data_IF_480293716593
#
_entry.id   IF_480293716593
#
_cell.length_a   1.000
_cell.length_b   1.000
_cell.length_c   1.000
_cell.angle_alpha   90.00
_cell.angle_beta   90.00
_cell.angle_gamma   90.00
#
_symmetry.space_group_name_H-M   'P 1'
#
loop_
_entity.id
_entity.type
_entity.pdbx_description
1 polymer ?
#
# COMPACT_ATOMS: atom_id res chain seq x y z
N UNK A 1 19.39 -16.72 -16.89
CA UNK A 1 19.63 -16.89 -15.24
C UNK A 1 18.53 -16.07 -14.40
N UNK A 2 17.33 -16.42 -14.59
CA UNK A 2 16.23 -16.22 -14.03
C UNK A 2 15.76 -16.40 -13.02
N UNK A 3 16.28 -15.64 -11.57
CA UNK A 3 15.58 -16.54 -10.08
C UNK A 3 15.91 -14.99 -9.25
N UNK A 4 14.92 -13.94 -9.70
CA UNK A 4 14.90 -13.10 -8.21
C UNK A 4 13.19 -12.52 -8.37
N UNK A 5 12.41 -13.69 -8.18
CA UNK A 5 11.58 -13.72 -7.89
C UNK A 5 10.93 -13.54 -6.30
N UNK A 6 11.13 -11.84 -6.27
CA UNK A 6 10.81 -11.91 -5.16
C UNK A 6 10.11 -10.36 -5.15
N UNK A 7 8.42 -11.16 -5.84
CA UNK A 7 7.17 -10.72 -5.83
C UNK A 7 6.14 -10.68 -4.52
N UNK A 8 7.15 -11.61 -3.50
CA UNK A 8 6.51 -11.92 -2.56
C UNK A 8 6.49 -10.93 -1.23
N UNK A 9 6.37 -9.52 -1.71
CA UNK A 9 6.15 -8.52 -1.62
C UNK A 9 4.74 -8.07 -1.52
N UNK A 10 3.57 -7.87 -0.48
CA UNK A 10 2.51 -6.97 -0.69
C UNK A 10 2.56 -5.40 -0.94
N UNK A 11 2.92 -5.49 -2.33
CA UNK A 11 2.83 -4.30 -3.34
C UNK A 11 1.59 -3.29 -2.65
N UNK A 12 1.80 -2.42 -2.29
CA UNK A 12 0.20 -1.76 -2.02
C UNK A 12 -0.41 -1.23 -3.62
N UNK A 13 -0.84 -2.85 -4.41
CA UNK A 13 -1.01 -2.97 -5.71
C UNK A 13 -2.24 -1.61 -6.07
N UNK A 14 -1.60 -1.30 -6.89
CA UNK A 14 -2.28 0.35 -7.70
C UNK A 14 -4.01 0.37 -6.99
N UNK A 15 -4.16 -0.96 -7.89
CA UNK A 15 -5.66 -1.29 -7.54
C UNK A 15 -6.37 -0.72 -6.20
N UNK A 16 -5.75 -1.27 -4.94
CA UNK A 16 -6.25 -1.24 -3.17
C UNK A 16 -6.38 0.72 -3.38
N UNK A 17 -4.78 0.94 -3.43
CA UNK A 17 -4.53 2.93 -3.55
C UNK A 17 -5.95 3.29 -4.02
N UNK A 18 -5.84 2.68 -5.69
CA UNK A 18 -7.21 3.32 -6.52
C UNK A 18 -8.41 3.49 -6.03
N UNK A 19 -8.60 2.25 -4.83
CA UNK A 19 -10.03 1.73 -4.61
C UNK A 19 -10.03 2.87 -3.21
N UNK A 20 -9.19 3.14 -2.46
CA UNK A 20 -8.93 4.08 -1.15
C UNK A 20 -9.30 5.63 -2.07
N UNK A 21 -9.01 6.16 -3.12
CA UNK A 21 -8.69 7.33 -3.46
C UNK A 21 -10.46 7.72 -3.85
N UNK A 22 -10.96 6.48 -4.58
CA UNK A 22 -12.02 6.34 -5.33
C UNK A 22 -13.30 6.62 -4.28
N UNK A 23 -12.57 6.26 -2.77
CA UNK A 23 -13.67 6.12 -1.57
C UNK A 23 -13.32 8.14 -1.46
N UNK A 24 -12.64 9.01 -1.82
CA UNK A 24 -12.27 10.22 -1.45
C UNK A 24 -11.63 10.14 0.00
N UNK A 25 -10.49 9.32 -0.08
CA UNK A 25 -9.85 9.54 0.89
C UNK A 25 -8.90 10.18 0.64
N UNK A 26 -8.11 11.31 1.27
CA UNK A 26 -6.85 12.21 0.67
C UNK A 26 -5.49 11.91 1.73
N UNK A 27 -5.96 11.23 2.52
CA UNK A 27 -4.63 10.76 3.71
C UNK A 27 -4.14 9.70 3.22
N UNK A 28 -2.77 9.55 3.05
CA UNK A 28 -1.69 8.39 2.69
C UNK A 28 -2.36 7.45 4.50
N UNK A 29 -2.40 7.79 5.66
CA UNK A 29 -2.77 6.90 6.81
C UNK A 29 -4.08 6.07 6.11
N UNK A 30 -5.50 7.04 5.78
CA UNK A 30 -6.15 6.47 5.47
C UNK A 30 -6.28 4.93 4.32
N UNK A 31 -5.85 5.79 3.10
CA UNK A 31 -5.48 4.65 2.56
C UNK A 31 -4.48 3.08 2.70
N UNK A 32 -3.65 3.68 4.09
CA UNK A 32 -2.61 2.51 4.94
C UNK A 32 -4.15 1.58 5.60
N UNK A 33 -4.52 2.23 6.21
CA UNK A 33 -6.03 1.92 6.95
C UNK A 33 -6.89 1.05 6.27
N UNK A 34 -7.17 1.42 4.76
CA UNK A 34 -8.21 0.91 3.59
C UNK A 34 -7.43 -0.55 3.48
N UNK A 35 -6.47 -0.42 2.75
CA UNK A 35 -5.79 -1.71 2.21
C UNK A 35 -5.10 -2.77 3.16
N UNK A 36 -4.62 -2.47 4.63
CA UNK A 36 -4.99 -3.02 5.83
C UNK A 36 -5.96 -4.09 6.14
N UNK A 37 -7.20 -3.41 6.24
CA UNK A 37 -8.44 -3.91 6.53
C UNK A 37 -8.36 -4.90 5.65
N UNK A 38 -8.48 -5.01 4.18
CA UNK A 38 -8.80 -5.43 3.02
C UNK A 38 -7.70 -6.70 3.29
N UNK A 39 -6.50 -6.54 3.73
CA UNK A 39 -5.32 -7.55 3.42
C UNK A 39 -5.47 -8.32 4.89
N UNK A 40 -6.04 -7.64 6.41
CA UNK A 40 -6.07 -8.59 7.68
C UNK A 40 -7.76 -9.68 7.45
N UNK A 41 -8.71 -9.10 6.88
CA UNK A 41 -9.73 -9.92 6.23
C UNK A 41 -9.53 -11.40 5.33
N UNK A 42 -8.38 -11.23 4.82
CA UNK A 42 -7.80 -12.39 3.97
C UNK A 42 -6.70 -13.13 4.55
N UNK A 43 -6.56 -12.38 5.89
CA UNK A 43 -5.43 -13.35 6.61
C UNK A 43 -3.80 -12.77 5.88
N UNK A 44 -3.29 -12.00 4.73
CA UNK A 44 -2.48 -11.28 4.74
C UNK A 44 -1.47 -10.50 5.22
N UNK A 45 -0.28 -10.78 5.40
CA UNK A 45 0.97 -10.15 6.39
C UNK A 45 1.64 -9.27 5.67
N UNK A 46 2.21 -8.26 6.03
CA UNK A 46 3.15 -7.68 4.90
C UNK A 46 4.33 -8.17 5.06
N UNK A 47 5.43 -8.33 4.51
CA UNK A 47 6.52 -9.06 4.53
C UNK A 47 7.44 -7.73 4.29
N UNK A 48 8.62 -7.16 4.97
CA UNK A 48 9.49 -5.92 4.97
C UNK A 48 10.71 -6.94 5.29
N UNK A 49 11.86 -6.47 4.34
CA UNK A 49 13.11 -7.12 4.09
C UNK A 49 13.47 -8.63 4.58
N UNK A 50 12.63 -9.64 4.20
CA UNK A 50 12.48 -10.73 4.45
C UNK A 50 11.92 -10.78 5.79
N UNK A 51 11.07 -10.48 6.72
CA UNK A 51 10.66 -10.58 7.86
C UNK A 51 9.27 -10.10 7.71
N UNK A 52 8.62 -10.99 8.29
CA UNK A 52 6.57 -10.89 8.50
C UNK A 52 6.56 -9.91 9.02
N UNK A 53 5.85 -9.02 8.96
CA UNK A 53 5.62 -7.98 10.29
C UNK A 53 4.23 -8.67 11.08
N UNK A 54 4.47 -9.04 12.01
CA UNK A 54 2.94 -9.70 12.82
C UNK A 54 2.03 -9.01 13.39
N UNK A 55 2.54 -7.72 13.88
CA UNK A 55 1.36 -6.86 14.07
C UNK A 55 0.71 -5.90 13.47
N UNK A 56 -0.63 -5.42 14.08
CA UNK A 56 -1.64 -4.55 13.12
C UNK A 56 -0.56 -3.01 13.09
N UNK A 57 -0.06 -3.15 13.95
CA UNK A 57 0.59 -1.64 14.00
C UNK A 57 2.03 -1.54 13.38
N UNK A 58 2.70 -2.23 13.02
CA UNK A 58 3.84 -3.00 11.83
C UNK A 58 2.99 -2.24 10.68
N UNK A 59 2.37 -3.37 10.62
CA UNK A 59 1.96 -3.65 9.27
C UNK A 59 1.05 -1.98 8.50
N UNK A 60 0.17 -1.79 9.44
CA UNK A 60 0.35 -0.04 9.45
C UNK A 60 1.06 0.61 9.21
N UNK A 61 2.25 1.25 9.98
CA UNK A 61 3.12 1.80 9.98
C UNK A 61 3.88 1.94 8.40
N UNK A 62 3.72 0.64 7.57
CA UNK A 62 4.72 0.09 6.65
C UNK A 62 4.28 0.73 5.69
N UNK A 63 2.21 0.52 5.61
CA UNK A 63 1.59 1.15 4.81
C UNK A 63 1.56 2.12 4.74
N UNK A 64 1.79 2.61 5.52
CA UNK A 64 1.46 4.69 5.96
C UNK A 64 3.01 4.77 5.14
N UNK A 65 3.93 4.91 5.39
CA UNK A 65 4.88 4.78 4.82
C UNK A 65 5.02 4.54 3.26
N UNK A 66 4.41 3.49 3.08
CA UNK A 66 4.30 3.52 1.50
C UNK A 66 3.52 4.34 1.01
N UNK A 67 2.42 4.54 1.20
CA UNK A 67 1.08 5.15 0.81
C UNK A 67 1.40 6.72 0.94
N UNK A 68 2.60 7.10 2.10
CA UNK A 68 3.06 8.58 2.14
C UNK A 68 4.03 8.56 0.53
N UNK A 69 5.04 7.77 0.34
CA UNK A 69 5.65 7.84 -0.50
C UNK A 69 5.53 7.82 -1.92
N UNK A 70 3.91 7.19 -1.81
CA UNK A 70 3.27 6.91 -3.08
C UNK A 70 2.42 8.51 -3.18
N UNK A 71 2.09 9.02 -2.24
CA UNK A 71 1.52 10.65 -2.28
C UNK A 71 2.52 11.38 -2.84
N UNK A 72 3.80 11.34 -2.34
CA UNK A 72 4.72 12.22 -2.51
C UNK A 72 5.03 11.95 -4.18
N UNK A 73 5.22 10.44 -4.87
CA UNK A 73 5.74 10.34 -5.85
C UNK A 73 5.22 10.52 -6.94
N UNK A 74 3.87 9.78 -6.59
CA UNK A 74 2.63 9.63 -7.48
C UNK A 74 2.03 10.37 -7.70
N UNK A 75 0.93 10.85 -7.03
CA UNK A 75 0.44 12.07 -6.75
C UNK A 75 0.19 13.14 -7.81
N UNK A 76 1.83 13.84 -8.03
CA UNK A 76 1.99 14.63 -8.74
C UNK A 76 1.34 14.13 -10.66
N UNK A 77 2.15 12.73 -11.01
CA UNK A 77 1.78 12.05 -11.74
C UNK A 77 -0.01 11.76 -11.96
N UNK A 78 -0.60 11.19 -10.86
CA UNK A 78 -2.05 11.15 -11.11
C UNK A 78 -2.63 12.48 -11.32
N UNK A 79 -2.14 13.62 -10.72
CA UNK A 79 -2.90 14.84 -10.89
C UNK A 79 -2.69 15.31 -12.60
N UNK A 80 -1.66 15.21 -13.31
CA UNK A 80 -0.99 15.40 -14.52
C UNK A 80 -1.46 14.48 -14.91
N UNK A 81 -2.32 12.90 -15.06
CA UNK A 81 -3.04 11.94 -15.20
C UNK A 81 -4.66 12.42 -15.29
N UNK A 82 -5.30 13.46 -14.04
CA UNK A 82 -6.37 13.62 -13.85
C UNK A 82 -7.42 12.58 -13.31
N UNK A 83 -6.71 11.68 -13.10
CA UNK A 83 -7.19 10.67 -12.08
C UNK A 83 -7.70 10.91 -10.63
N UNK A 84 -6.96 11.74 -10.18
CA UNK A 84 -7.32 12.23 -8.97
C UNK A 84 -8.03 14.09 -8.84
#
# INVERSE_FOLDING_TARGET
MTESDHEDNPVLNGSLTLLAIKQGKKQPAEWAQSVWQVLSEQGQRIVKEGKTLETAEENLAELTARATEFAEKNWPILKALQIA
#
